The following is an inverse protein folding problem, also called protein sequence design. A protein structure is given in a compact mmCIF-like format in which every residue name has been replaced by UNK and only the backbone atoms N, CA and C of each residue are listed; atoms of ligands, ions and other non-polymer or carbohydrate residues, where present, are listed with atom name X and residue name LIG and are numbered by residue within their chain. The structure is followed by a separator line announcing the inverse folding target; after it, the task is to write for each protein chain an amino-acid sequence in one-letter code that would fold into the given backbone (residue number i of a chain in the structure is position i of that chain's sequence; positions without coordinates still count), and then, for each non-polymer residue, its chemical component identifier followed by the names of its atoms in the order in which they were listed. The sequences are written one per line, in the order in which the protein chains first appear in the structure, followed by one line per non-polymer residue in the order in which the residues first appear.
data_IF_255873714848
#
_entry.id   IF_255873714848
#
_cell.length_a   1.000
_cell.length_b   1.000
_cell.length_c   1.000
_cell.angle_alpha   90.00
_cell.angle_beta   90.00
_cell.angle_gamma   90.00
#
_symmetry.space_group_name_H-M   'P 1'
#
loop_
_entity.id
_entity.type
_entity.pdbx_description
1 polymer ?
#
# COMPACT_ATOMS: atom_id res chain seq x y z
N UNK A 1 3.82 -0.02 13.15
CA UNK A 1 2.23 -0.23 12.36
C UNK A 1 1.59 0.91 12.49
N UNK A 2 1.30 1.57 11.59
CA UNK A 2 1.25 2.61 11.23
C UNK A 2 -0.31 2.28 10.45
N UNK A 3 -1.48 2.23 11.39
CA UNK A 3 -2.74 2.00 10.32
C UNK A 3 -3.29 3.32 10.11
N UNK A 4 -3.30 3.70 9.00
CA UNK A 4 -4.09 4.97 8.53
C UNK A 4 -5.21 4.68 8.05
N UNK A 5 -6.34 5.77 7.81
CA UNK A 5 -7.40 5.56 7.11
C UNK A 5 -7.81 6.44 6.16
N UNK A 6 -7.84 6.41 4.97
CA UNK A 6 -8.12 7.14 3.97
C UNK A 6 -9.47 7.18 3.37
N UNK A 7 -10.26 8.44 3.40
CA UNK A 7 -11.22 8.47 2.82
C UNK A 7 -10.61 9.50 1.80
N UNK A 8 -11.79 8.91 0.20
CA UNK A 8 -11.05 8.85 -1.30
C UNK A 8 -12.13 9.80 -1.62
N UNK A 9 -13.24 10.26 -0.83
CA UNK A 9 -14.42 11.23 -1.17
C UNK A 9 -15.14 10.12 -1.82
N UNK A 10 -14.93 9.33 -2.59
CA UNK A 10 -15.67 8.11 -3.19
C UNK A 10 -16.13 7.07 -1.84
N UNK A 11 -17.32 6.38 -2.21
CA UNK A 11 -17.52 5.32 -1.23
C UNK A 11 -16.68 4.60 -0.71
N UNK A 12 -15.17 4.34 -0.74
CA UNK A 12 -14.41 3.63 0.00
C UNK A 12 -13.61 4.12 1.20
N UNK A 13 -13.38 3.60 2.42
CA UNK A 13 -12.10 3.59 3.43
C UNK A 13 -11.01 2.77 2.97
N UNK A 14 -10.13 3.33 2.86
CA UNK A 14 -8.84 2.42 2.87
C UNK A 14 -7.83 2.74 3.81
N UNK A 15 -7.70 1.40 4.55
CA UNK A 15 -7.02 1.11 5.95
C UNK A 15 -5.83 0.84 5.23
N UNK A 16 -3.99 1.34 5.46
CA UNK A 16 -3.37 1.21 5.28
C UNK A 16 -2.16 0.42 6.42
N UNK A 17 -1.85 -0.54 5.79
CA UNK A 17 -0.77 -1.49 6.81
C UNK A 17 0.77 -1.46 5.69
N UNK A 18 1.68 -0.02 6.63
CA UNK A 18 2.67 -0.15 6.01
C UNK A 18 3.49 -1.11 6.76
N UNK A 19 4.59 -1.82 6.34
CA UNK A 19 5.05 -2.63 6.71
C UNK A 19 6.97 -1.90 6.19
N UNK A 20 7.40 -0.64 7.33
CA UNK A 20 8.71 -0.48 7.00
C UNK A 20 10.34 -0.84 7.40
N UNK A 21 10.24 -1.61 5.94
CA UNK A 21 11.61 -2.78 6.49
C UNK A 21 12.57 -2.11 6.12
N UNK A 22 12.65 -0.74 5.59
CA UNK A 22 14.32 -0.17 5.49
C UNK A 22 14.37 1.69 5.47
N UNK A 23 14.82 2.00 4.78
CA UNK A 23 14.94 3.46 3.68
C UNK A 23 13.60 3.58 3.53
N UNK A 24 13.24 3.01 2.60
CA UNK A 24 11.82 3.60 1.89
C UNK A 24 10.73 3.52 3.07
N UNK A 25 10.66 3.12 4.15
CA UNK A 25 9.90 3.00 5.23
C UNK A 25 9.72 4.75 5.59
N UNK A 26 10.83 5.31 5.92
CA UNK A 26 10.72 7.05 6.00
C UNK A 26 10.00 7.45 4.89
N UNK A 27 10.35 7.13 3.53
CA UNK A 27 9.73 8.09 2.47
C UNK A 27 8.20 7.92 2.22
N UNK A 28 8.07 6.50 2.88
CA UNK A 28 6.72 6.52 2.81
C UNK A 28 5.68 7.26 4.45
N UNK A 29 6.03 7.03 5.19
CA UNK A 29 5.65 7.75 6.38
C UNK A 29 5.98 9.63 6.27
N UNK A 30 6.48 10.17 5.20
CA UNK A 30 6.72 11.41 4.93
C UNK A 30 5.43 11.66 3.56
N UNK A 31 5.39 10.62 2.96
CA UNK A 31 4.41 10.67 2.02
C UNK A 31 3.08 11.19 2.65
N UNK A 32 2.75 10.25 3.97
CA UNK A 32 1.60 9.66 4.63
C UNK A 32 1.32 10.94 5.10
N UNK A 33 2.45 11.27 6.42
CA UNK A 33 2.34 12.82 6.99
C UNK A 33 2.59 13.80 6.68
N UNK A 34 2.75 14.01 5.27
CA UNK A 34 3.59 15.21 5.05
C UNK A 34 2.77 16.53 4.34
N UNK A 35 1.39 15.36 3.42
CA UNK A 35 1.03 15.83 1.89
C UNK A 35 0.04 15.27 1.83
N UNK A 36 -0.70 14.43 2.72
CA UNK A 36 -2.17 14.18 2.47
C UNK A 36 -3.42 15.16 1.98
N UNK A 37 -2.75 16.69 2.31
CA UNK A 37 -3.62 17.92 2.46
C UNK A 37 -3.59 18.23 0.55
N UNK A 38 -2.60 17.61 0.05
CA UNK A 38 -2.24 18.44 -1.50
C UNK A 38 -2.60 17.26 -2.50
N UNK A 39 -2.88 15.96 -2.07
CA UNK A 39 -3.53 15.31 -3.52
C UNK A 39 -5.10 14.85 -3.07
N UNK A 40 -5.25 14.64 -1.86
CA UNK A 40 -6.75 14.98 -2.15
C UNK A 40 -7.38 15.57 -3.51
N UNK A 41 -8.35 15.02 -3.71
CA UNK A 41 -10.12 15.38 -3.99
C UNK A 41 -10.55 16.38 -2.49
N UNK A 42 -10.96 17.36 -2.33
CA UNK A 42 -11.01 18.12 -1.37
C UNK A 42 -11.43 17.47 -0.01
N UNK A 43 -11.95 16.30 0.05
CA UNK A 43 -12.11 15.16 0.71
C UNK A 43 -11.68 13.84 1.58
N UNK A 44 -10.02 14.15 0.99
CA UNK A 44 -9.35 12.83 2.25
C UNK A 44 -8.74 13.38 3.19
N UNK A 45 -9.45 13.17 4.13
CA UNK A 45 -9.68 13.16 5.44
C UNK A 45 -8.26 11.85 6.17
N UNK A 46 -7.67 12.15 6.94
CA UNK A 46 -7.12 11.19 7.64
C UNK A 46 -7.80 11.35 9.26
N UNK A 47 -8.85 10.46 9.19
CA UNK A 47 -10.08 10.56 10.03
C UNK A 47 -9.39 9.39 10.73
N UNK A 48 -9.49 9.35 12.46
CA UNK A 48 -9.27 8.27 12.96
C UNK A 48 -11.78 7.61 13.47
N UNK A 49 -11.97 8.50 12.66
CA UNK A 49 -13.08 8.46 12.84
C UNK A 49 -14.07 8.01 11.77
N UNK A 50 -14.83 7.09 11.63
CA UNK A 50 -15.31 6.37 10.65
C UNK A 50 -15.84 7.44 9.59
N UNK A 51 -16.02 7.47 8.64
CA UNK A 51 -16.34 8.26 7.54
C UNK A 51 -17.89 7.73 7.07
N UNK A 52 -19.02 8.55 7.78
CA UNK A 52 -20.20 8.64 7.83
C UNK A 52 -20.62 8.23 5.94
N UNK A 53 -20.88 7.15 5.52
CA UNK A 53 -21.43 6.87 4.14
C UNK A 53 -20.21 6.03 3.26
N UNK A 54 -19.67 5.58 3.95
CA UNK A 54 -18.22 4.69 2.97
C UNK A 54 -18.97 3.31 2.91
N UNK A 55 -19.76 2.99 1.25
CA UNK A 55 -19.54 1.56 1.04
C UNK A 55 -19.04 0.45 1.53
N UNK A 56 -17.58 0.29 1.45
CA UNK A 56 -16.93 -0.80 2.31
C UNK A 56 -15.52 -0.08 2.57
N UNK A 57 -14.80 -0.75 3.42
CA UNK A 57 -13.46 -1.17 4.00
C UNK A 57 -12.27 -1.78 2.85
N UNK A 58 -11.64 -1.20 2.26
CA UNK A 58 -10.14 -1.48 1.51
C UNK A 58 -9.28 -1.82 2.45
N UNK A 59 -8.61 -2.69 2.12
CA UNK A 59 -7.22 -3.05 2.89
C UNK A 59 -5.72 -3.10 1.68
N UNK A 60 -5.07 -1.92 2.63
CA UNK A 60 -3.71 -2.30 1.76
C UNK A 60 -2.64 -2.37 2.46
N UNK A 61 -1.91 -3.34 2.11
CA UNK A 61 -0.48 -3.56 2.26
C UNK A 61 0.46 -3.03 1.57
N UNK A 62 1.38 -2.22 1.77
CA UNK A 62 2.78 -1.30 1.81
C UNK A 62 3.92 -2.11 1.96
N UNK A 63 4.90 -2.75 0.91
CA UNK A 63 5.92 -3.27 1.54
C UNK A 63 7.01 -2.59 1.04
N UNK A 64 7.67 -1.54 2.35
CA UNK A 64 8.47 -0.17 1.77
C UNK A 64 9.49 -0.95 2.49
N UNK A 65 10.67 -1.55 1.23
CA UNK A 65 12.03 -1.33 1.72
C UNK A 65 12.38 -3.04 1.26
N UNK A 66 13.74 -3.24 1.55
CA UNK A 66 13.82 -4.90 0.96
C UNK A 66 13.76 -5.89 2.15
N UNK A 67 13.25 -6.99 1.71
CA UNK A 67 12.42 -8.54 2.09
C UNK A 67 13.51 -9.19 2.16
N UNK A 68 14.10 -9.56 3.58
CA UNK A 68 14.59 -10.39 3.80
C UNK A 68 13.98 -12.02 3.86
N UNK A 69 14.89 -13.11 3.50
CA UNK A 69 14.31 -14.24 3.80
C UNK A 69 13.77 -14.59 5.23
N UNK A 70 14.68 -14.19 6.00
CA UNK A 70 13.85 -14.41 7.53
C UNK A 70 12.65 -13.36 7.73
N UNK A 71 12.69 -12.31 6.88
CA UNK A 71 11.55 -11.79 7.44
C UNK A 71 10.17 -12.31 6.15
N UNK A 72 10.41 -12.46 5.42
CA UNK A 72 9.38 -12.83 4.41
C UNK A 72 7.82 -13.67 5.14
N UNK A 73 8.45 -14.77 5.89
CA UNK A 73 7.44 -15.47 6.83
C UNK A 73 6.32 -14.48 7.09
N UNK A 74 6.96 -13.34 7.93
CA UNK A 74 5.67 -12.28 8.13
C UNK A 74 5.30 -11.34 7.62
N UNK A 75 5.84 -11.11 6.86
CA UNK A 75 5.10 -10.39 5.32
C UNK A 75 4.24 -11.48 5.05
N UNK A 76 3.77 -12.58 4.79
CA UNK A 76 2.99 -12.87 3.95
C UNK A 76 2.08 -13.42 5.20
N UNK A 77 2.03 -13.62 6.34
CA UNK A 77 1.09 -13.66 7.91
C UNK A 77 0.50 -12.69 7.92
N UNK A 78 1.31 -11.32 7.65
CA UNK A 78 0.47 -10.07 7.70
C UNK A 78 -0.40 -9.74 6.65
N UNK A 79 0.28 -10.19 5.16
CA UNK A 79 -1.09 -10.15 4.53
C UNK A 79 -2.42 -11.48 4.64
N UNK A 80 -1.79 -12.61 4.83
CA UNK A 80 -3.23 -13.49 5.16
C UNK A 80 -3.83 -13.32 6.19
N UNK A 81 -3.41 -12.20 7.38
CA UNK A 81 -4.10 -11.76 8.29
C UNK A 81 -5.27 -10.63 7.82
N UNK A 82 -5.22 -9.78 6.90
CA UNK A 82 -5.59 -8.97 6.13
C UNK A 82 -6.92 -9.08 5.53
N UNK A 83 -7.88 -8.99 6.09
CA UNK A 83 -9.42 -9.00 5.84
C UNK A 83 -9.74 -8.84 3.68
N UNK A 84 -10.40 -9.89 3.14
CA UNK A 84 -10.65 -8.85 1.72
C UNK A 84 -11.47 -7.83 1.55
N UNK A 85 -11.98 -7.13 1.05
CA UNK A 85 -10.74 -7.06 -0.45
C UNK A 85 -9.31 -6.52 -0.15
N UNK A 86 -8.85 -6.93 -0.14
CA UNK A 86 -6.85 -6.33 -0.19
C UNK A 86 -5.76 -6.51 -1.30
N UNK A 87 -4.97 -5.19 -1.30
CA UNK A 87 -4.52 -5.00 -2.53
C UNK A 87 -2.77 -4.67 -1.82
N UNK A 88 -2.09 -5.15 -2.62
CA UNK A 88 -0.66 -4.90 -2.71
C UNK A 88 0.55 -3.71 -3.00
N UNK A 89 0.95 -2.96 -2.50
CA UNK A 89 2.02 -2.13 -3.12
C UNK A 89 3.51 -2.53 -2.97
N UNK A 90 3.97 -2.46 -3.87
CA UNK A 90 5.62 -2.64 -3.36
C UNK A 90 6.27 -1.32 -3.77
N UNK A 91 6.99 -0.72 -2.77
CA UNK A 91 7.61 0.70 -2.99
C UNK A 91 9.08 0.38 -2.95
N UNK A 92 9.75 0.77 -4.01
CA UNK A 92 11.05 0.73 -4.22
C UNK A 92 11.62 -0.61 -4.86
N UNK A 93 12.92 -0.02 -5.08
CA UNK A 93 13.73 -1.00 -5.95
C UNK A 93 14.03 -2.45 -5.06
N UNK A 94 14.24 -2.30 -3.89
CA UNK A 94 14.80 -3.55 -3.00
C UNK A 94 13.37 -4.81 -2.41
N UNK A 95 12.40 -3.98 -2.68
CA UNK A 95 11.38 -4.81 -2.47
C UNK A 95 10.43 -5.22 -4.00
N UNK A 96 10.47 -4.43 -5.00
CA UNK A 96 10.29 -4.88 -6.92
C UNK A 96 11.49 -5.76 -6.98
N UNK A 97 12.91 -5.78 -6.46
CA UNK A 97 13.37 -7.05 -7.57
C UNK A 97 14.69 -6.88 -6.88
N UNK A 98 14.81 -6.91 -5.56
CA UNK A 98 15.85 -6.83 -4.77
C UNK A 98 16.77 -5.67 -4.82
N UNK A 99 16.80 -5.21 -5.50
CA UNK A 99 17.48 -3.63 -5.66
C UNK A 99 18.98 -3.82 -5.69
N UNK A 100 19.75 -2.71 -4.92
CA UNK A 100 21.27 -3.00 -4.62
C UNK A 100 21.48 -4.47 -4.38
N UNK A 101 20.64 -5.15 -3.22
CA UNK A 101 21.28 -6.41 -2.94
C UNK A 101 20.15 -7.55 -3.61
N UNK A 102 20.10 -7.36 -4.67
CA UNK A 102 20.07 -8.42 -5.72
C UNK A 102 20.73 -9.75 -5.64
N UNK A 103 22.21 -9.82 -5.32
CA UNK A 103 22.78 -10.69 -5.43
C UNK A 103 23.31 -11.11 -4.08
N UNK A 104 22.23 -10.34 -2.75
CA UNK A 104 23.04 -11.18 -1.82
C UNK A 104 21.83 -12.46 -1.27
N UNK A 105 22.78 -13.03 -0.46
CA UNK A 105 22.13 -14.65 -0.03
C UNK A 105 21.02 -14.27 1.00
N UNK A 106 20.68 -12.97 1.79
CA UNK A 106 19.69 -13.17 2.52
C UNK A 106 18.17 -12.74 1.92
N UNK A 107 18.50 -11.75 0.56
CA UNK A 107 17.28 -11.09 0.83
C UNK A 107 16.55 -11.60 -0.58
N UNK A 108 14.72 -11.76 -0.84
CA UNK A 108 14.48 -11.99 -1.25
C UNK A 108 14.36 -10.79 -2.89
N UNK A 109 14.32 -11.42 -3.71
CA UNK A 109 14.45 -10.61 -5.12
C UNK A 109 13.45 -10.40 -6.22
N UNK A 110 12.28 -10.01 -5.20
CA UNK A 110 11.46 -9.57 -5.27
C UNK A 110 9.55 -9.65 -5.01
N UNK A 111 9.26 -9.23 -3.61
CA UNK A 111 7.43 -9.88 -3.40
C UNK A 111 7.30 -10.14 -4.29
N UNK A 112 6.80 -9.80 -5.29
CA UNK A 112 5.96 -10.97 -6.74
C UNK A 112 6.29 -12.12 -6.71
N UNK A 113 7.02 -12.81 -6.45
CA UNK A 113 7.50 -13.55 -6.11
C UNK A 113 6.47 -14.86 -4.94
N UNK A 114 6.22 -14.01 -4.52
CA UNK A 114 5.41 -14.65 -3.14
C UNK A 114 3.52 -13.80 -2.56
N UNK A 115 3.59 -12.83 -3.33
CA UNK A 115 2.61 -11.69 -2.68
C UNK A 115 2.27 -11.12 -3.74
N UNK A 116 0.66 -11.31 -4.68
CA UNK A 116 0.33 -10.48 -5.66
C UNK A 116 0.50 -8.68 -5.79
N UNK A 117 1.70 -8.74 -6.24
CA UNK A 117 1.76 -7.29 -6.23
C UNK A 117 0.67 -6.15 -7.32
N UNK A 118 0.15 -5.21 -6.83
CA UNK A 118 -1.21 -4.44 -8.02
C UNK A 118 -0.17 -3.48 -8.22
N UNK A 119 0.08 -2.28 -7.34
CA UNK A 119 0.93 -1.34 -8.07
C UNK A 119 2.63 -1.49 -7.57
N UNK A 120 3.72 -1.42 -8.19
CA UNK A 120 4.88 -1.33 -8.18
C UNK A 120 5.04 0.37 -7.97
N UNK A 121 6.01 1.13 -7.10
CA UNK A 121 6.42 2.51 -6.89
C UNK A 121 8.13 2.00 -7.32
N UNK A 122 8.46 2.88 -8.25
CA UNK A 122 10.13 2.58 -8.44
C UNK A 122 10.75 3.45 -7.46
N UNK A 123 12.05 3.79 -7.13
CA UNK A 123 12.83 4.38 -6.13
C UNK A 123 13.91 3.75 -5.56
N UNK A 124 14.93 4.51 -4.75
CA UNK A 124 16.08 4.14 -3.92
C UNK A 124 16.22 5.13 -3.03
N UNK A 125 15.57 5.87 -1.76
CA UNK A 125 14.55 5.46 -1.98
C UNK A 125 13.37 6.40 -2.87
N UNK A 126 12.60 6.22 -3.36
CA UNK A 126 11.28 6.74 -4.58
C UNK A 126 11.15 8.47 -3.46
N UNK A 127 10.78 9.31 -4.63
CA UNK A 127 10.45 10.67 -3.62
C UNK A 127 9.29 10.48 -3.14
N UNK A 128 8.57 11.04 -1.86
CA UNK A 128 7.31 11.38 -0.99
C UNK A 128 6.13 11.59 -2.36
N UNK A 129 6.40 12.37 -3.33
CA UNK A 129 5.16 12.10 -4.54
C UNK A 129 5.17 11.32 -5.62
N UNK A 130 6.35 10.47 -5.96
CA UNK A 130 6.00 9.28 -6.33
C UNK A 130 5.62 8.44 -5.35
N UNK A 131 5.12 8.27 -4.50
CA UNK A 131 4.75 7.01 -3.00
C UNK A 131 3.20 7.90 -3.66
N UNK A 132 2.90 8.65 -3.62
CA UNK A 132 1.50 9.59 -3.48
C UNK A 132 0.85 9.16 -4.89
N UNK A 133 1.43 9.26 -5.75
CA UNK A 133 1.10 8.57 -7.11
C UNK A 133 0.96 7.37 -7.83
N UNK A 134 1.77 6.32 -6.11
CA UNK A 134 1.23 5.51 -6.88
C UNK A 134 0.12 4.82 -6.20
N UNK A 135 0.36 5.88 -4.68
CA UNK A 135 -1.59 5.48 -4.14
C UNK A 135 -3.07 6.09 -4.87
N UNK A 136 -2.55 6.82 -6.13
CA UNK A 136 -3.26 7.65 -6.90
C UNK A 136 -3.75 6.36 -7.96
N UNK A 137 -3.09 5.74 -8.30
CA UNK A 137 -3.21 4.68 -9.42
C UNK A 137 -3.71 3.40 -8.94
N UNK A 138 -3.14 3.05 -7.22
CA UNK A 138 -4.45 2.22 -6.51
C UNK A 138 -6.08 2.96 -6.44
N UNK A 139 -5.71 4.03 -6.30
CA UNK A 139 -7.45 3.90 -6.60
C UNK A 139 -8.01 4.34 -7.61
N UNK A 140 -7.45 4.36 -8.67
CA UNK A 140 -7.59 4.22 -9.62
C UNK A 140 -8.45 2.73 -10.37
N UNK A 141 -7.16 1.69 -9.91
CA UNK A 141 -7.61 0.07 -9.71
C UNK A 141 -8.20 -0.71 -8.75
N UNK A 142 -8.83 0.22 -7.86
CA UNK A 142 -9.96 0.06 -6.95
C UNK A 142 -11.00 0.35 -7.36
N UNK A 143 -11.34 1.82 -7.46
CA UNK A 143 -12.33 2.00 -8.48
C UNK A 143 -12.92 1.14 -9.63
N UNK A 144 -11.70 0.95 -10.76
CA UNK A 144 -12.31 -0.02 -11.71
C UNK A 144 -12.43 -0.96 -11.63
N UNK A 145 -12.28 -2.20 -10.45
CA UNK A 145 -12.77 -3.31 -9.93
C UNK A 145 -13.79 -3.23 -8.97
N UNK A 146 -14.71 -2.12 -8.57
CA UNK A 146 -15.55 -2.16 -7.68
C UNK A 146 -16.58 -2.82 -8.11
N UNK A 147 -17.46 -3.56 -7.32
CA UNK A 147 -18.56 -3.54 -7.86
C UNK A 147 -19.56 -2.90 -7.88
N UNK A 148 -19.98 -2.80 -9.75
CA UNK A 148 -20.79 -1.66 -9.90
C UNK A 148 -22.36 -2.34 -8.85
N UNK A 149 -22.88 -1.52 -8.20
CA UNK A 149 -23.98 -1.68 -7.70
C UNK A 149 -24.89 -2.27 -8.06
N UNK A 150 -25.00 -3.21 -7.69
CA UNK A 150 -25.68 -4.41 -8.48
C UNK A 150 -26.20 -6.19 -7.70
N UNK A 151 -24.74 -6.59 -7.77
CA UNK A 151 -24.58 -7.59 -7.26
C UNK A 151 -23.61 -7.86 -6.32
N UNK A 152 -24.71 -8.31 -5.44
CA UNK A 152 -24.29 -8.60 -4.10
C UNK A 152 -23.81 -10.08 -4.27
N UNK A 153 -22.27 -10.34 -3.85
CA UNK A 153 -22.15 -12.06 -4.00
C UNK A 153 -22.93 -12.74 -3.30
N UNK A 154 -23.53 -13.49 -3.68
CA UNK A 154 -24.14 -14.15 -3.39
C UNK A 154 -24.16 -15.79 -3.49
#
# INVERSE_FOLDING_TARGET
MTTLRLDWGTSYEVTVLDLGLACCGVEVMAALEGRLDLLAPANARVSAEAAEGALGTVHVLIVSGTVTDVMLPAVVAAFEAMPEPRYVISVGACSNTGGPYWDSYSVTKGIDQMLPVHVAVPGCPPRPEAVLDGLVALHELVTANAPVSGEAVS
#
